data_IF_837807092780
#
_entry.id   IF_837807092780
#
_cell.length_a   1.000
_cell.length_b   1.000
_cell.length_c   1.000
_cell.angle_alpha   90.00
_cell.angle_beta   90.00
_cell.angle_gamma   90.00
#
_symmetry.space_group_name_H-M   'P 1'
#
loop_
_entity.id
_entity.type
_entity.pdbx_description
1 polymer ?
#
# COMPACT_ATOMS: atom_id res chain seq x y z
N UNK A 1 -10.02 -19.42 25.19
CA UNK A 1 -9.11 -18.40 23.98
C UNK A 1 -7.92 -17.92 24.94
N UNK A 2 -7.59 -18.27 26.14
CA UNK A 2 -6.18 -18.07 27.20
C UNK A 2 -4.86 -18.09 26.64
N UNK A 3 -4.73 -18.29 25.47
CA UNK A 3 -3.74 -18.83 24.68
C UNK A 3 -2.73 -18.12 23.66
N UNK A 4 -2.82 -17.09 23.29
CA UNK A 4 -2.56 -16.34 21.66
C UNK A 4 -1.26 -15.31 22.43
N UNK A 5 -0.23 -15.73 21.92
CA UNK A 5 1.03 -15.18 22.44
C UNK A 5 1.25 -14.52 21.17
N UNK A 6 1.61 -12.86 21.77
CA UNK A 6 1.94 -11.64 20.65
C UNK A 6 3.50 -11.69 20.91
N UNK A 7 4.13 -11.49 19.80
CA UNK A 7 5.70 -11.66 19.51
C UNK A 7 6.12 -10.38 18.36
N UNK A 8 6.81 -9.48 18.46
CA UNK A 8 7.53 -8.72 17.63
C UNK A 8 9.03 -9.16 16.97
N UNK A 9 8.78 -9.23 15.62
CA UNK A 9 10.02 -9.78 15.16
C UNK A 9 10.28 -8.63 14.35
N UNK A 10 11.89 -8.55 14.16
CA UNK A 10 12.58 -7.40 13.39
C UNK A 10 12.98 -8.40 12.20
N UNK A 11 14.06 -7.82 11.39
CA UNK A 11 14.14 -8.89 10.01
C UNK A 11 15.30 -9.51 10.01
N UNK A 12 16.30 -9.36 11.33
CA UNK A 12 17.34 -10.03 11.56
C UNK A 12 16.58 -11.00 12.75
N UNK A 13 15.13 -11.52 13.22
CA UNK A 13 14.65 -12.44 14.02
C UNK A 13 13.40 -12.88 13.28
N UNK A 14 12.94 -12.12 12.10
CA UNK A 14 12.32 -13.11 11.59
C UNK A 14 12.12 -13.95 11.15
N UNK A 15 13.14 -14.34 10.52
CA UNK A 15 13.41 -16.04 9.71
C UNK A 15 12.75 -17.14 10.35
N UNK A 16 12.63 -17.41 11.98
CA UNK A 16 11.97 -18.50 12.23
C UNK A 16 9.98 -19.14 12.25
N UNK A 17 10.24 -17.57 11.65
CA UNK A 17 8.32 -17.58 11.29
C UNK A 17 7.92 -17.54 9.95
N UNK A 18 8.81 -17.29 8.73
CA UNK A 18 9.31 -16.60 7.67
C UNK A 18 7.84 -17.63 6.66
N UNK A 19 8.41 -19.52 7.14
CA UNK A 19 7.67 -20.23 6.43
C UNK A 19 5.90 -20.18 6.41
N UNK A 20 5.97 -19.71 7.85
CA UNK A 20 4.46 -19.51 8.45
C UNK A 20 4.05 -18.67 8.00
N UNK A 21 4.77 -17.09 7.90
CA UNK A 21 4.19 -16.17 7.13
C UNK A 21 3.45 -16.47 5.93
N UNK A 22 4.45 -17.23 4.81
CA UNK A 22 3.98 -17.38 3.19
C UNK A 22 3.16 -18.52 3.17
N UNK A 23 3.18 -19.30 4.03
CA UNK A 23 2.00 -20.35 4.15
C UNK A 23 0.33 -19.75 4.78
N UNK A 24 0.62 -18.99 5.54
CA UNK A 24 -0.96 -17.94 5.66
C UNK A 24 -1.28 -17.30 4.44
N UNK A 25 -0.24 -16.49 4.15
CA UNK A 25 -0.25 -15.59 2.52
C UNK A 25 -1.45 -16.64 1.62
N UNK A 26 -1.09 -17.56 1.10
CA UNK A 26 -1.22 -18.81 0.24
C UNK A 26 -2.74 -18.88 0.71
N UNK A 27 -2.98 -18.41 1.72
CA UNK A 27 -4.58 -18.78 1.83
C UNK A 27 -5.20 -17.90 1.50
N UNK A 28 -4.59 -16.73 1.67
CA UNK A 28 -5.23 -15.39 1.12
C UNK A 28 -5.63 -14.68 -0.24
N UNK A 29 -6.66 -15.45 -0.99
CA UNK A 29 -6.92 -15.19 -2.37
C UNK A 29 -7.73 -13.72 -2.75
N UNK A 30 -7.42 -13.11 -3.36
CA UNK A 30 -7.94 -11.62 -3.98
C UNK A 30 -8.27 -11.76 -5.52
N UNK A 31 -9.84 -11.19 -5.83
CA UNK A 31 -10.26 -11.78 -6.79
C UNK A 31 -9.21 -10.78 -7.93
N UNK A 32 -9.29 -11.28 -8.96
CA UNK A 32 -9.10 -10.51 -10.61
C UNK A 32 -10.51 -10.29 -11.47
N UNK A 33 -10.60 -9.60 -12.34
CA UNK A 33 -11.54 -9.01 -13.25
C UNK A 33 -12.97 -9.93 -12.62
N UNK A 34 -13.23 -9.03 -11.69
CA UNK A 34 -14.68 -9.49 -11.20
C UNK A 34 -14.94 -10.89 -10.58
N UNK A 35 -13.69 -11.75 -10.49
CA UNK A 35 -14.03 -13.07 -9.83
C UNK A 35 -13.10 -14.11 -10.73
N UNK A 36 -13.15 -13.49 -12.60
CA UNK A 36 -12.73 -14.50 -12.97
C UNK A 36 -11.71 -15.61 -12.71
N UNK A 37 -10.24 -14.89 -11.80
CA UNK A 37 -9.08 -15.20 -11.34
C UNK A 37 -9.24 -14.48 -10.02
N UNK A 38 -7.97 -15.35 -9.18
CA UNK A 38 -7.47 -14.66 -8.12
C UNK A 38 -6.00 -14.61 -7.97
N UNK A 39 -5.57 -14.12 -6.92
CA UNK A 39 -4.15 -13.95 -6.87
C UNK A 39 -3.75 -13.93 -5.18
N UNK A 40 -2.26 -14.74 -4.68
CA UNK A 40 -2.61 -14.75 -3.69
C UNK A 40 -0.90 -13.43 -3.86
N UNK A 41 -0.40 -13.13 -2.65
CA UNK A 41 0.52 -12.10 -2.47
C UNK A 41 1.60 -12.78 -2.09
N UNK A 42 3.20 -13.05 -2.91
CA UNK A 42 4.29 -13.63 -1.74
C UNK A 42 5.38 -12.77 -1.59
N UNK A 43 5.74 -12.33 -1.00
CA UNK A 43 6.34 -11.43 -0.50
C UNK A 43 8.30 -12.04 -0.30
N UNK A 44 8.03 -13.40 -1.36
CA UNK A 44 9.50 -13.85 -1.12
C UNK A 44 10.09 -14.48 -0.52
N UNK A 45 10.77 -14.93 -0.66
CA UNK A 45 11.76 -16.53 0.86
C UNK A 45 12.25 -15.51 1.89
N UNK A 46 13.06 -14.23 1.66
CA UNK A 46 13.40 -13.41 2.78
C UNK A 46 11.79 -13.05 3.60
N UNK A 47 10.88 -12.65 3.04
CA UNK A 47 9.16 -11.67 3.53
C UNK A 47 9.38 -10.40 3.73
N UNK A 48 10.60 -9.96 4.36
CA UNK A 48 10.73 -8.31 5.18
C UNK A 48 11.73 -7.80 3.73
N UNK A 49 12.13 -8.11 2.51
CA UNK A 49 12.63 -7.21 1.70
C UNK A 49 11.26 -5.83 1.27
N UNK A 50 10.67 -6.62 0.82
CA UNK A 50 9.90 -4.93 0.54
C UNK A 50 9.08 -4.36 1.80
N UNK A 51 9.02 -4.90 2.89
CA UNK A 51 8.58 -3.80 3.91
C UNK A 51 9.79 -3.18 4.26
N UNK A 52 11.16 -3.75 4.32
CA UNK A 52 12.85 -3.22 4.79
C UNK A 52 13.19 -1.66 3.85
N UNK A 53 12.54 -2.16 2.56
CA UNK A 53 12.97 -1.17 1.40
C UNK A 53 11.82 0.44 1.79
N UNK A 54 10.57 -0.04 2.43
CA UNK A 54 10.09 1.55 2.58
C UNK A 54 10.48 1.90 3.97
N UNK A 55 11.22 1.36 4.78
CA UNK A 55 11.57 1.88 6.16
C UNK A 55 12.21 1.20 7.39
N UNK A 56 11.83 1.08 8.86
CA UNK A 56 12.41 0.08 9.74
C UNK A 56 11.22 -0.78 9.41
N UNK A 57 11.28 -1.87 9.18
CA UNK A 57 10.17 -3.05 9.45
C UNK A 57 10.20 -3.46 10.68
N UNK A 58 8.91 -3.48 11.12
CA UNK A 58 8.45 -4.78 12.32
C UNK A 58 7.15 -5.42 12.30
N UNK A 59 7.57 -6.75 12.84
CA UNK A 59 6.01 -7.74 12.08
C UNK A 59 5.62 -8.44 14.02
N UNK A 60 4.67 -7.62 13.95
CA UNK A 60 3.90 -8.05 15.09
C UNK A 60 2.92 -9.67 15.01
N UNK A 61 3.69 -10.55 15.35
CA UNK A 61 2.65 -11.80 15.08
C UNK A 61 1.52 -12.59 16.14
N UNK A 62 0.54 -13.36 15.82
CA UNK A 62 -0.56 -13.43 17.31
C UNK A 62 -0.25 -15.18 16.85
N UNK A 63 0.02 -16.18 17.74
CA UNK A 63 0.89 -17.37 18.13
C UNK A 63 -0.43 -18.42 18.90
N UNK A 64 -0.54 -19.56 18.44
CA UNK A 64 -0.92 -20.33 19.08
C UNK A 64 -0.36 -21.59 19.26
N UNK A 65 0.29 -22.17 20.17
CA UNK A 65 1.70 -23.15 20.34
C UNK A 65 2.18 -22.38 19.20
N UNK A 66 2.57 -23.10 17.88
CA UNK A 66 3.20 -23.01 16.69
C UNK A 66 2.14 -22.43 15.52
N UNK A 67 1.19 -22.57 15.80
CA UNK A 67 0.13 -22.25 14.75
C UNK A 67 0.35 -20.65 14.51
N UNK A 68 0.51 -19.88 13.39
CA UNK A 68 0.60 -18.43 13.13
C UNK A 68 -1.07 -18.14 12.44
N UNK A 69 -1.71 -17.64 13.73
CA UNK A 69 -2.94 -16.95 13.33
C UNK A 69 -3.27 -15.58 12.65
N UNK A 70 -2.04 -14.88 12.74
CA UNK A 70 -2.10 -13.71 12.14
C UNK A 70 -1.00 -12.76 12.30
N UNK A 71 -1.04 -11.49 11.26
CA UNK A 71 0.16 -10.63 11.16
C UNK A 71 0.09 -9.34 11.27
N UNK A 72 0.63 -8.48 11.64
CA UNK A 72 0.57 -7.00 11.16
C UNK A 72 1.93 -6.37 10.84
N UNK A 73 2.26 -5.57 9.64
CA UNK A 73 3.39 -5.41 9.49
C UNK A 73 3.27 -3.52 10.50
N UNK A 74 4.20 -3.02 10.81
CA UNK A 74 4.58 -1.28 10.95
C UNK A 74 5.93 -1.48 9.92
N UNK A 75 5.62 -0.21 9.43
CA UNK A 75 6.84 0.44 8.81
C UNK A 75 7.29 1.52 9.00
N UNK A 76 8.20 1.72 9.95
CA UNK A 76 9.19 3.26 10.64
C UNK A 76 9.16 3.84 9.55
N UNK A 77 8.96 4.96 9.02
CA UNK A 77 9.79 5.82 7.91
C UNK A 77 9.30 7.35 7.82
N UNK A 78 10.32 8.12 7.23
CA UNK A 78 10.00 9.54 6.96
C UNK A 78 8.49 9.77 5.64
N UNK A 79 8.04 10.43 6.53
CA UNK A 79 6.79 11.11 5.13
C UNK A 79 7.26 12.65 5.26
N UNK A 80 6.37 13.58 4.19
CA UNK A 80 6.53 14.92 4.01
C UNK A 80 5.05 15.39 3.83
N UNK A 81 4.18 16.19 4.64
CA UNK A 81 3.68 17.26 4.82
C UNK A 81 3.95 18.58 3.96
N UNK A 82 3.88 19.05 2.78
CA UNK A 82 4.53 20.28 1.80
C UNK A 82 5.81 20.38 2.08
N UNK A 83 6.50 20.75 2.55
CA UNK A 83 8.12 20.92 2.79
C UNK A 83 8.26 20.48 4.50
N UNK A 84 7.59 20.31 5.33
CA UNK A 84 7.36 19.46 6.61
C UNK A 84 7.60 17.83 6.28
N UNK A 85 8.85 17.13 7.38
CA UNK A 85 9.18 16.34 7.25
C UNK A 85 8.50 15.60 8.65
N UNK A 86 7.86 14.34 8.95
CA UNK A 86 7.12 13.59 9.37
C UNK A 86 7.73 12.60 10.02
N UNK A 87 8.05 11.87 11.00
CA UNK A 87 7.87 10.67 11.23
C UNK A 87 7.18 9.81 11.47
N UNK A 88 6.23 8.61 10.87
CA UNK A 88 5.41 7.77 10.58
C UNK A 88 5.67 6.39 10.76
N UNK A 89 4.59 6.12 11.07
CA UNK A 89 4.63 4.42 11.21
C UNK A 89 3.60 4.45 10.19
N UNK A 90 3.89 3.23 8.80
CA UNK A 90 3.07 2.74 8.37
C UNK A 90 2.44 1.52 8.80
N UNK A 91 0.56 1.27 8.91
CA UNK A 91 0.75 0.12 9.40
C UNK A 91 -0.35 -0.72 7.98
N UNK A 92 0.63 -1.80 7.17
CA UNK A 92 0.40 -2.21 6.84
C UNK A 92 0.16 -3.95 6.29
N UNK A 93 -0.70 -4.62 6.05
CA UNK A 93 -0.35 -6.04 5.87
C UNK A 93 -0.69 -7.04 7.37
N UNK A 94 -2.09 -6.25 7.42
CA UNK A 94 -2.89 -7.52 8.99
C UNK A 94 -3.65 -8.00 7.50
N UNK A 95 -3.33 -9.55 8.35
CA UNK A 95 -3.83 -10.71 8.11
C UNK A 95 -3.91 -11.64 8.76
N UNK A 96 -4.62 -12.74 8.50
CA UNK A 96 -5.65 -13.59 9.28
C UNK A 96 -5.92 -15.04 9.02
N UNK A 97 -5.16 -15.68 9.49
CA UNK A 97 -5.95 -17.39 9.35
C UNK A 97 -7.30 -17.28 9.11
N UNK A 98 -7.83 -18.13 8.19
CA UNK A 98 -9.22 -18.19 7.81
C UNK A 98 -10.08 -18.51 9.05
N UNK A 99 -9.49 -19.65 9.45
CA UNK A 99 -10.23 -20.29 11.47
C UNK A 99 -10.16 -19.31 12.43
N UNK A 100 -9.47 -17.78 12.15
CA UNK A 100 -9.15 -17.54 13.36
C UNK A 100 -9.91 -15.85 12.89
N UNK A 101 -10.46 -15.72 12.03
CA UNK A 101 -11.52 -14.61 11.53
C UNK A 101 -12.51 -14.67 12.44
N UNK A 102 -13.19 -13.00 12.46
CA UNK A 102 -14.70 -13.33 13.53
C UNK A 102 -14.44 -13.59 14.78
N UNK A 103 -13.24 -13.63 15.38
CA UNK A 103 -12.82 -13.90 17.01
C UNK A 103 -12.20 -12.55 17.35
N UNK A 104 -12.13 -11.68 16.90
CA UNK A 104 -11.51 -10.24 17.58
C UNK A 104 -9.80 -10.29 17.43
N UNK A 105 -9.57 -11.18 16.68
CA UNK A 105 -7.78 -11.09 16.87
C UNK A 105 -7.40 -9.85 16.07
N UNK A 106 -7.89 -9.02 15.24
CA UNK A 106 -7.33 -8.37 14.62
C UNK A 106 -7.24 -6.82 15.47
N UNK A 107 -8.44 -6.97 16.30
CA UNK A 107 -8.80 -5.97 17.22
C UNK A 107 -7.24 -6.16 18.72
N UNK A 108 -7.18 -7.46 18.92
CA UNK A 108 -6.19 -7.31 19.61
C UNK A 108 -4.78 -7.09 19.09
N UNK A 109 -4.31 -7.94 17.76
CA UNK A 109 -2.88 -7.20 17.29
C UNK A 109 -2.71 -5.94 17.22
N UNK A 110 -3.85 -4.97 16.76
CA UNK A 110 -3.92 -3.87 16.92
C UNK A 110 -4.20 -3.06 18.08
N UNK A 111 -4.48 -3.10 18.99
CA UNK A 111 -3.60 -3.08 20.81
C UNK A 111 -2.41 -3.60 21.24
N UNK A 112 -2.06 -4.79 20.74
CA UNK A 112 -0.96 -4.94 20.85
C UNK A 112 0.34 -4.00 20.39
N UNK A 113 0.03 -3.79 18.69
CA UNK A 113 0.50 -2.68 18.29
C UNK A 113 0.55 -1.32 18.54
N UNK A 114 -0.71 -0.70 19.28
CA UNK A 114 -0.23 0.15 19.92
C UNK A 114 0.50 -0.06 21.44
N UNK A 115 0.48 -0.43 21.68
CA UNK A 115 1.39 -0.84 23.00
C UNK A 115 2.91 -0.71 22.99
N UNK A 116 3.30 -1.66 21.70
CA UNK A 116 4.46 -1.52 21.41
C UNK A 116 4.77 0.47 21.09
N UNK A 117 3.87 1.05 20.12
CA UNK A 117 4.13 2.58 20.53
C UNK A 117 5.48 2.83 21.58
N UNK A 118 4.70 2.60 22.75
CA UNK A 118 5.54 2.96 23.90
C UNK A 118 6.76 2.39 24.48
N UNK A 119 6.85 0.88 24.23
CA UNK A 119 7.72 0.03 24.50
C UNK A 119 9.18 0.22 23.62
N UNK A 120 8.63 0.16 22.28
CA UNK A 120 9.83 0.03 21.26
C UNK A 120 10.62 1.40 20.85
N UNK A 121 11.80 1.67 21.70
CA UNK A 121 12.74 3.35 21.80
C UNK A 121 12.56 3.84 20.45
N UNK A 122 12.75 3.38 18.63
CA UNK A 122 12.27 4.27 18.06
C UNK A 122 10.78 4.76 17.64
N UNK A 123 9.85 3.84 18.18
CA UNK A 123 8.40 3.86 17.96
C UNK A 123 7.58 5.38 18.64
N UNK A 124 8.34 5.10 20.03
CA UNK A 124 7.74 6.56 21.05
C UNK A 124 8.00 7.83 20.61
N UNK A 125 8.58 8.50 19.30
CA UNK A 125 8.48 9.99 19.11
C UNK A 125 7.35 9.91 17.75
N UNK A 126 6.66 8.59 17.53
CA UNK A 126 6.00 8.70 16.50
C UNK A 126 4.24 9.72 16.73
N UNK A 127 3.90 10.14 15.66
CA UNK A 127 2.82 11.12 15.84
C UNK A 127 1.92 10.92 14.82
N UNK A 128 2.35 10.34 13.83
CA UNK A 128 1.72 10.41 12.39
C UNK A 128 1.91 8.64 12.07
N UNK A 129 0.59 7.86 12.20
CA UNK A 129 0.25 6.75 11.78
C UNK A 129 -0.68 6.60 10.83
N UNK A 130 -0.44 5.35 9.62
CA UNK A 130 -1.51 5.57 8.37
C UNK A 130 -1.09 4.37 8.09
N UNK A 131 -1.96 4.08 7.29
CA UNK A 131 -2.57 2.60 6.42
C UNK A 131 -3.71 2.84 5.66
N UNK A 132 -3.17 1.80 4.53
CA UNK A 132 -4.12 1.61 2.97
C UNK A 132 -4.87 0.63 3.46
N UNK A 133 -6.28 0.58 2.42
CA UNK A 133 -7.37 -0.39 2.62
C UNK A 133 -7.85 -0.64 1.07
N UNK A 134 -7.76 -1.67 0.55
CA UNK A 134 -8.61 -1.54 -0.79
C UNK A 134 -10.29 -1.39 -0.52
N UNK A 135 -11.45 -1.08 -1.00
CA UNK A 135 -12.60 -0.73 -1.37
C UNK A 135 -13.37 -2.31 -2.00
N UNK A 136 -13.53 -3.42 -1.36
CA UNK A 136 -14.31 -4.57 -2.40
C UNK A 136 -15.54 -3.81 -2.92
N UNK A 137 -16.41 -4.61 -3.55
CA UNK A 137 -17.84 -3.98 -3.98
C UNK A 137 -18.80 -4.33 -2.72
N UNK A 138 -18.25 -4.90 -1.52
CA UNK A 138 -18.87 -4.78 0.04
C UNK A 138 -18.58 -3.45 0.74
N UNK A 139 -18.21 -2.87 0.24
CA UNK A 139 -16.97 -1.43 1.18
C UNK A 139 -15.92 -2.01 1.69
N UNK A 140 -15.70 -1.14 2.52
CA UNK A 140 -14.36 -0.99 3.08
C UNK A 140 -14.23 -2.36 4.15
N UNK A 141 -12.83 -2.80 4.45
CA UNK A 141 -12.49 -3.64 5.93
C UNK A 141 -13.56 -2.92 6.90
N UNK A 142 -13.13 -1.38 6.78
CA UNK A 142 -13.76 -0.83 7.98
C UNK A 142 -15.42 -0.67 8.52
N UNK A 143 -15.91 -1.20 7.33
CA UNK A 143 -17.19 -1.63 7.56
C UNK A 143 -17.63 -2.63 8.17
N UNK A 144 -16.90 -4.23 8.14
CA UNK A 144 -16.80 -5.48 8.61
C UNK A 144 -16.44 -5.18 10.19
N UNK A 145 -15.80 -4.38 10.42
CA UNK A 145 -15.37 -3.89 11.99
C UNK A 145 -16.71 -3.75 12.85
N UNK A 146 -17.64 -4.99 13.21
CA UNK A 146 -18.39 -4.59 14.13
C UNK A 146 -17.93 -4.37 15.99
N UNK A 147 -18.41 -3.14 16.22
CA UNK A 147 -17.67 -2.83 17.93
C UNK A 147 -16.75 -1.69 18.07
N UNK A 148 -15.92 -1.49 19.15
CA UNK A 148 -14.81 -0.56 19.32
C UNK A 148 -13.67 -1.27 18.91
N UNK A 149 -13.07 -0.62 17.44
CA UNK A 149 -11.98 -1.09 17.03
C UNK A 149 -10.91 0.44 17.25
N UNK A 150 -9.57 0.25 17.21
CA UNK A 150 -8.73 1.37 17.44
C UNK A 150 -8.69 1.95 15.89
N UNK A 151 -8.38 0.81 14.91
CA UNK A 151 -8.44 1.60 13.11
C UNK A 151 -9.95 2.54 13.15
N UNK A 152 -10.68 2.74 14.00
CA UNK A 152 -11.44 3.79 13.83
C UNK A 152 -11.16 5.10 14.55
N UNK A 153 -10.10 5.48 15.09
CA UNK A 153 -9.26 6.38 15.61
C UNK A 153 -8.72 7.19 14.49
N UNK A 154 -8.17 6.36 13.38
CA UNK A 154 -8.19 6.33 11.95
C UNK A 154 -9.35 6.95 11.28
N UNK A 155 -8.84 8.66 11.14
CA UNK A 155 -9.90 8.91 9.69
C UNK A 155 -9.45 8.95 8.66
N UNK A 156 -10.80 8.70 7.92
CA UNK A 156 -10.30 8.52 6.29
C UNK A 156 -9.73 9.81 5.95
N UNK A 157 -8.71 9.77 5.46
CA UNK A 157 -7.85 10.70 4.83
C UNK A 157 -7.79 11.65 3.79
N UNK A 158 -7.71 10.17 2.58
CA UNK A 158 -7.75 10.26 1.73
C UNK A 158 -8.45 9.13 0.68
N UNK A 159 -9.22 9.01 -0.18
CA UNK A 159 -9.48 8.20 -1.65
C UNK A 159 -8.60 8.79 -2.72
N UNK A 160 -7.91 7.07 -2.93
CA UNK A 160 -6.75 6.98 -4.21
C UNK A 160 -7.62 5.50 -5.30
N UNK A 161 -7.95 6.28 -6.43
CA UNK A 161 -8.39 6.10 -7.38
C UNK A 161 -7.08 4.71 -7.96
N UNK A 162 -7.16 3.37 -7.93
CA UNK A 162 -6.29 2.83 -8.95
C UNK A 162 -6.17 2.66 -9.91
N UNK A 163 -5.09 2.38 -11.10
CA UNK A 163 -5.46 2.36 -12.65
C UNK A 163 -4.50 0.87 -12.50
N UNK A 164 -4.83 0.10 -13.79
CA UNK A 164 -4.37 -0.87 -13.88
C UNK A 164 -4.11 -0.55 -15.84
N UNK A 165 -3.48 0.10 -16.49
CA UNK A 165 -3.14 0.22 -17.60
C UNK A 165 -1.94 -0.81 -18.40
N UNK A 166 -2.05 -1.02 -19.93
CA UNK A 166 -1.40 -1.52 -20.09
C UNK A 166 -0.50 -0.35 -21.04
N UNK A 167 0.91 -0.28 -21.18
CA UNK A 167 1.67 0.76 -21.56
C UNK A 167 1.78 1.23 -23.00
N UNK A 168 0.64 0.70 -23.54
CA UNK A 168 0.43 0.80 -24.98
C UNK A 168 -0.51 2.39 -25.23
N UNK A 169 -1.59 2.00 -24.06
CA UNK A 169 -2.56 3.10 -23.50
C UNK A 169 -2.29 4.47 -23.03
N UNK A 170 -1.31 4.16 -22.48
CA UNK A 170 -0.63 5.60 -21.71
C UNK A 170 0.33 6.17 -22.85
N UNK A 171 1.19 5.21 -23.34
CA UNK A 171 1.73 5.89 -24.70
C UNK A 171 0.99 6.99 -25.76
N UNK A 172 -0.03 6.27 -25.83
CA UNK A 172 -1.14 6.73 -26.72
C UNK A 172 -1.67 7.86 -26.47
N UNK A 173 -1.43 8.92 -24.81
CA UNK A 173 -2.61 9.49 -24.23
C UNK A 173 -1.88 10.68 -24.75
N UNK A 174 -3.33 11.69 -25.30
CA UNK A 174 -3.15 13.31 -25.76
C UNK A 174 -2.59 14.30 -24.38
N UNK A 175 -1.61 14.98 -24.39
CA UNK A 175 -1.26 15.36 -23.73
C UNK A 175 -1.60 17.00 -23.26
N UNK A 176 -2.24 17.21 -24.28
CA UNK A 176 -2.51 18.54 -24.55
C UNK A 176 -3.10 19.42 -23.53
N UNK A 177 -4.27 18.44 -23.53
CA UNK A 177 -5.18 18.94 -22.17
C UNK A 177 -4.82 18.47 -20.94
N UNK A 178 -3.68 17.57 -20.85
CA UNK A 178 -3.25 17.23 -19.16
C UNK A 178 -2.98 18.44 -18.17
N UNK A 179 -3.73 18.40 -16.56
CA UNK A 179 -3.73 18.95 -16.14
C UNK A 179 -2.21 19.16 -15.76
N UNK A 180 -2.25 20.91 -14.96
CA UNK A 180 -0.81 20.86 -14.68
C UNK A 180 -0.88 20.18 -13.16
N UNK A 181 1.20 20.34 -12.87
CA UNK A 181 1.12 19.58 -11.51
C UNK A 181 0.16 19.88 -10.33
N UNK A 182 -0.56 19.07 -9.21
CA UNK A 182 -1.07 19.74 -8.12
C UNK A 182 -0.24 20.58 -7.77
N UNK A 183 -0.92 21.88 -7.02
CA UNK A 183 -0.86 22.85 -6.14
C UNK A 183 -1.09 22.37 -4.75
N UNK A 184 -0.98 23.36 -3.66
CA UNK A 184 -1.15 23.12 -2.64
C UNK A 184 -0.25 22.19 -1.38
N UNK A 185 0.09 22.40 -0.18
CA UNK A 185 0.36 21.73 0.31
C UNK A 185 -0.18 19.79 0.40
N UNK A 186 0.48 19.23 -0.22
CA UNK A 186 0.15 17.84 -0.61
C UNK A 186 0.89 16.78 0.78
N UNK A 187 -0.01 15.76 0.88
CA UNK A 187 0.64 14.74 1.94
C UNK A 187 1.47 13.64 1.18
N UNK A 188 3.15 13.96 0.96
CA UNK A 188 3.54 12.57 0.54
C UNK A 188 3.98 11.30 1.03
N UNK A 189 3.51 10.34 1.20
CA UNK A 189 3.23 8.81 1.73
C UNK A 189 4.17 8.19 1.60
N UNK A 190 4.41 8.38 0.23
CA UNK A 190 5.80 7.93 -0.69
C UNK A 190 6.32 8.37 -1.97
N UNK A 191 7.08 7.98 -2.42
CA UNK A 191 8.00 5.86 -2.37
C UNK A 191 9.01 6.64 -1.23
N UNK A 192 9.06 5.29 -1.13
CA UNK A 192 10.11 5.24 0.70
C UNK A 192 11.43 5.67 -0.67
N UNK A 193 12.10 6.50 0.39
CA UNK A 193 13.59 6.89 -0.04
C UNK A 193 14.49 5.97 0.02
N UNK A 194 14.31 4.61 -0.27
CA UNK A 194 15.06 3.83 -0.41
C UNK A 194 14.99 3.07 -1.67
N UNK A 195 13.38 3.58 -2.34
CA UNK A 195 13.11 2.82 -3.25
C UNK A 195 13.83 3.17 -4.25
N UNK A 196 14.56 2.67 -4.97
CA UNK A 196 14.82 2.72 -6.18
C UNK A 196 14.22 2.83 -7.26
N UNK A 197 13.86 3.63 -8.16
CA UNK A 197 13.19 4.47 -9.09
C UNK A 197 13.93 4.28 -10.34
N UNK A 198 13.18 4.02 -11.50
CA UNK A 198 13.56 3.94 -12.57
C UNK A 198 13.13 4.73 -14.04
N UNK A 199 13.64 4.89 -14.84
CA UNK A 199 13.83 5.91 -16.07
C UNK A 199 12.86 6.96 -15.62
N UNK A 200 11.29 7.24 -16.01
CA UNK A 200 10.87 8.27 -15.81
C UNK A 200 10.18 8.65 -14.02
N UNK A 201 10.43 7.30 -13.78
CA UNK A 201 10.51 7.77 -11.95
C UNK A 201 9.36 6.13 -11.93
N UNK A 202 9.36 5.22 -12.68
CA UNK A 202 8.56 3.57 -12.73
C UNK A 202 9.37 2.95 -11.54
N UNK A 203 8.86 1.70 -10.92
CA UNK A 203 9.47 0.65 -9.65
C UNK A 203 8.75 -0.67 -10.06
N UNK A 204 9.61 -2.07 -10.20
CA UNK A 204 9.25 -3.16 -10.03
C UNK A 204 9.04 -3.63 -8.65
N UNK A 205 8.35 -4.62 -7.86
CA UNK A 205 8.44 -5.59 -6.29
C UNK A 205 8.68 -6.50 -6.98
N UNK A 206 8.99 -7.25 -8.41
CA UNK A 206 9.27 -8.56 -8.49
C UNK A 206 10.29 -9.03 -7.84
N UNK A 207 10.08 -10.46 -7.38
CA UNK A 207 10.58 -10.84 -6.28
C UNK A 207 10.88 -10.62 -4.85
N UNK A 208 10.33 -9.32 -4.41
CA UNK A 208 9.88 -9.27 -3.05
C UNK A 208 8.52 -8.79 -2.89
N UNK A 209 7.25 -8.80 -3.71
CA UNK A 209 5.77 -8.71 -3.58
C UNK A 209 5.88 -9.08 -4.86
N UNK A 210 5.00 -10.25 -5.11
CA UNK A 210 5.02 -10.69 -5.65
C UNK A 210 3.23 -10.93 -6.35
N UNK A 211 2.13 -10.71 -7.00
CA UNK A 211 0.98 -10.67 -6.98
C UNK A 211 0.97 -12.16 -7.88
N UNK A 212 0.68 -13.44 -7.09
CA UNK A 212 0.50 -14.72 -7.76
C UNK A 212 -0.90 -15.01 -8.50
N UNK A 213 -0.86 -15.32 -10.06
CA UNK A 213 -1.90 -15.71 -10.36
C UNK A 213 -2.14 -17.07 -10.18
N UNK A 214 -3.50 -17.34 -9.77
CA UNK A 214 -3.95 -18.88 -9.50
C UNK A 214 -3.82 -19.15 -11.05
N UNK A 215 -4.53 -18.43 -11.70
CA UNK A 215 -4.50 -19.50 -12.92
C UNK A 215 -3.51 -19.88 -13.92
N UNK A 216 -2.10 -19.15 -13.54
CA UNK A 216 -1.05 -19.53 -14.22
C UNK A 216 -0.11 -19.96 -13.27
N UNK A 217 0.02 -19.83 -12.29
CA UNK A 217 1.00 -19.93 -11.08
C UNK A 217 2.24 -19.11 -11.32
N UNK A 218 2.11 -17.86 -12.37
CA UNK A 218 3.29 -16.97 -12.54
C UNK A 218 2.82 -15.17 -11.67
N UNK A 219 4.02 -15.29 -11.34
CA UNK A 219 4.00 -13.50 -10.88
C UNK A 219 2.71 -12.47 -12.20
N UNK A 220 2.04 -11.62 -11.49
CA UNK A 220 1.70 -10.58 -12.11
C UNK A 220 2.42 -9.33 -12.49
N UNK A 221 3.22 -9.26 -14.16
CA UNK A 221 3.84 -8.17 -14.32
C UNK A 221 3.45 -6.85 -14.43
N UNK A 222 3.47 -6.33 -12.53
CA UNK A 222 2.66 -5.51 -12.34
C UNK A 222 4.19 -4.15 -12.38
N UNK A 223 4.18 -3.08 -13.19
CA UNK A 223 5.20 -2.31 -12.97
C UNK A 223 4.32 -1.04 -12.53
N UNK A 224 5.11 -0.14 -11.54
CA UNK A 224 4.21 0.39 -10.73
C UNK A 224 5.05 2.72 -11.05
N UNK A 225 4.02 2.98 -11.59
CA UNK A 225 4.74 4.46 -11.25
C UNK A 225 4.09 5.22 -10.30
N UNK A 226 5.45 5.44 -9.74
CA UNK A 226 5.56 5.80 -8.19
C UNK A 226 6.18 7.04 -7.93
N UNK A 227 6.16 8.19 -8.92
CA UNK A 227 7.11 9.61 -8.66
C UNK A 227 5.97 10.11 -8.33
N UNK A 228 6.51 10.91 -7.00
CA UNK A 228 5.44 11.56 -6.40
C UNK A 228 5.37 13.13 -7.83
N UNK A 229 4.36 14.08 -7.02
CA UNK A 229 3.84 15.45 -7.72
C UNK A 229 4.91 15.95 -8.09
N UNK A 230 6.04 16.06 -7.19
CA UNK A 230 7.67 17.10 -8.28
C UNK A 230 7.97 16.80 -8.84
N UNK A 231 7.97 14.98 -9.24
CA UNK A 231 8.59 14.65 -10.36
C UNK A 231 8.05 15.03 -11.85
N UNK A 232 6.86 15.37 -11.64
CA UNK A 232 5.99 15.41 -13.12
C UNK A 232 6.37 17.00 -13.54
N UNK A 233 7.75 17.31 -13.85
CA UNK A 233 8.39 18.47 -14.63
C UNK A 233 7.82 19.15 -15.54
N UNK A 234 7.48 17.93 -16.62
CA UNK A 234 6.52 18.19 -18.00
C UNK A 234 5.06 17.88 -17.58
N UNK A 235 4.29 18.20 -16.46
CA UNK A 235 3.43 17.79 -15.96
C UNK A 235 2.86 16.27 -16.02
N UNK A 236 2.01 15.96 -15.28
CA UNK A 236 1.43 14.70 -15.03
C UNK A 236 1.24 13.44 -16.51
N UNK A 237 0.70 14.28 -17.51
CA UNK A 237 0.15 13.39 -18.23
C UNK A 237 1.55 13.12 -19.40
N UNK A 238 2.65 14.01 -19.52
CA UNK A 238 3.74 14.17 -20.29
C UNK A 238 4.69 13.08 -19.39
N UNK A 239 4.45 12.73 -17.94
CA UNK A 239 5.00 11.83 -17.30
C UNK A 239 4.50 9.64 -17.74
N UNK A 240 2.92 10.09 -17.23
CA UNK A 240 2.17 9.34 -17.88
C UNK A 240 2.56 8.52 -19.39
N UNK A 241 2.84 9.59 -20.24
CA UNK A 241 3.08 8.63 -21.31
C UNK A 241 4.50 8.19 -21.39
N UNK A 242 5.14 9.13 -21.25
CA UNK A 242 6.67 8.59 -21.03
C UNK A 242 7.22 7.43 -20.37
N UNK A 243 6.47 7.20 -19.50
CA UNK A 243 6.34 5.86 -18.87
C UNK A 243 5.82 4.12 -19.50
N UNK A 244 4.65 5.01 -20.13
CA UNK A 244 4.23 4.33 -21.25
C UNK A 244 4.82 3.68 -22.15
N UNK A 245 5.86 4.81 -22.93
CA UNK A 245 6.93 5.09 -23.85
C UNK A 245 8.39 3.80 -23.21
N UNK A 246 8.60 3.86 -22.44
CA UNK A 246 9.55 3.18 -21.35
C UNK A 246 9.03 1.65 -21.19
N UNK A 247 7.87 1.77 -20.88
CA UNK A 247 7.51 -0.03 -20.60
C UNK A 247 7.07 -0.88 -21.08
N UNK A 248 6.65 -0.21 -22.66
CA UNK A 248 6.24 -0.76 -23.76
C UNK A 248 7.17 -1.87 -24.27
N UNK A 249 8.46 -1.69 -23.68
CA UNK A 249 9.95 -2.94 -24.20
C UNK A 249 9.83 -3.87 -23.04
N UNK A 250 8.83 -3.94 -22.04
CA UNK A 250 8.80 -5.51 -21.36
C UNK A 250 8.01 -6.27 -21.63
N UNK A 251 7.14 -5.93 -22.68
CA UNK A 251 5.93 -6.89 -23.56
C UNK A 251 4.82 -6.64 -23.14
N UNK A 252 3.56 -7.41 -23.70
CA UNK A 252 2.45 -7.07 -23.71
C UNK A 252 1.35 -7.52 -22.62
N UNK A 253 1.88 -8.31 -21.70
CA UNK A 253 1.41 -8.79 -20.65
C UNK A 253 1.78 -8.00 -19.47
N UNK A 254 2.60 -7.30 -19.54
CA UNK A 254 2.78 -6.24 -18.68
C UNK A 254 1.95 -5.16 -18.37
N UNK A 255 1.51 -4.64 -17.33
CA UNK A 255 0.53 -3.73 -16.95
C UNK A 255 1.21 -2.50 -16.01
N UNK A 256 1.09 -1.31 -16.56
CA UNK A 256 1.49 0.09 -15.19
C UNK A 256 0.30 0.16 -14.41
N UNK A 257 0.62 0.49 -13.29
CA UNK A 257 -0.31 0.34 -12.24
C UNK A 257 0.13 1.42 -11.35
N UNK A 258 -0.84 2.50 -11.20
CA UNK A 258 -0.63 3.51 -10.62
C UNK A 258 -1.83 4.10 -9.49
N UNK A 259 -1.56 5.07 -8.65
CA UNK A 259 -2.61 5.79 -8.08
C UNK A 259 -2.92 7.17 -7.85
N UNK A 260 -4.40 7.54 -7.39
CA UNK A 260 -3.98 9.49 -7.18
C UNK A 260 -5.04 9.51 -6.58
N UNK A 261 -5.09 10.59 -6.17
CA UNK A 261 -6.17 11.17 -4.90
C UNK A 261 -7.05 11.95 -5.69
N UNK A 262 -8.75 11.28 -5.23
CA UNK A 262 -10.01 11.73 -5.81
C UNK A 262 -9.72 13.13 -5.85
N UNK A 263 -9.25 13.85 -4.51
CA UNK A 263 -9.45 15.26 -4.57
C UNK A 263 -8.76 15.88 -5.78
N UNK A 264 -7.95 15.23 -6.54
CA UNK A 264 -7.26 15.74 -7.64
C UNK A 264 -8.37 15.58 -9.23
N UNK A 265 -9.28 16.50 -8.90
CA UNK A 265 -10.33 16.24 -10.13
C UNK A 265 -10.16 16.54 -11.09
N UNK A 266 -9.65 17.26 -11.48
CA UNK A 266 -9.27 17.66 -13.30
C UNK A 266 -8.13 16.75 -13.54
N UNK A 267 -6.98 16.20 -13.17
CA UNK A 267 -6.52 14.66 -13.10
C UNK A 267 -7.35 13.45 -13.53
N UNK A 268 -8.78 13.13 -12.03
CA UNK A 268 -9.31 12.14 -12.48
C UNK A 268 -10.45 12.58 -13.94
N UNK A 269 -10.57 13.22 -14.30
CA UNK A 269 -11.52 13.60 -14.94
C UNK A 269 -10.90 13.51 -16.08
N UNK A 270 -9.48 14.07 -16.52
CA UNK A 270 -8.75 14.05 -17.78
C UNK A 270 -8.41 13.00 -18.02
N UNK A 271 -8.40 11.59 -16.88
CA UNK A 271 -7.95 10.44 -17.43
C UNK A 271 -9.29 9.89 -17.99
N UNK A 272 -10.44 9.86 -17.50
CA UNK A 272 -11.31 9.57 -17.94
C UNK A 272 -12.16 9.76 -19.48
N UNK A 273 -11.87 10.98 -20.28
CA UNK A 273 -11.92 11.93 -21.45
C UNK A 273 -11.01 10.80 -22.05
N UNK A 274 -9.76 10.62 -21.97
CA UNK A 274 -8.95 9.62 -22.26
C UNK A 274 -9.19 8.03 -22.66
N UNK A 275 -10.26 8.01 -22.04
CA UNK A 275 -10.73 6.51 -21.77
C UNK A 275 -10.24 5.83 -20.95
N UNK A 276 -9.51 6.03 -19.80
CA UNK A 276 -8.56 5.40 -18.45
C UNK A 276 -9.44 5.53 -17.53
N UNK A 277 -10.48 4.53 -17.10
CA UNK A 277 -11.36 4.68 -15.63
C UNK A 277 -10.74 3.75 -14.75
N UNK A 278 -10.61 4.31 -13.49
CA UNK A 278 -10.10 3.40 -12.25
C UNK A 278 -10.74 2.24 -12.13
N UNK A 279 -9.56 1.04 -11.51
CA UNK A 279 -10.31 -0.10 -11.73
C UNK A 279 -10.58 -0.16 -10.34
N UNK A 280 -9.96 0.07 -9.77
CA UNK A 280 -10.55 -0.02 -7.97
C UNK A 280 -9.88 1.34 -7.14
N UNK A 281 -10.84 1.46 -5.83
CA UNK A 281 -10.19 2.84 -4.92
C UNK A 281 -9.92 2.09 -3.85
N UNK A 282 -8.82 2.91 -3.12
CA UNK A 282 -8.13 2.72 -1.98
C UNK A 282 -8.49 3.93 -1.09
N UNK A 283 -8.52 3.22 0.08
CA UNK A 283 -9.04 4.65 1.35
C UNK A 283 -7.51 4.70 2.47
N UNK A 284 -6.77 5.53 2.53
CA UNK A 284 -6.12 5.91 3.43
C UNK A 284 -6.45 6.46 4.55
N UNK A 285 -5.99 5.80 5.63
CA UNK A 285 -6.65 5.78 6.75
C UNK A 285 -5.25 6.65 7.67
N UNK A 286 -5.70 7.67 8.57
CA UNK A 286 -4.50 8.30 8.94
C UNK A 286 -4.77 8.63 10.43
N UNK A 287 -4.01 8.70 11.57
CA UNK A 287 -4.00 9.17 13.44
C UNK A 287 -2.70 10.24 13.08
N UNK A 288 -3.52 11.35 13.07
CA UNK A 288 -2.20 12.28 13.29
C UNK A 288 -2.54 13.04 14.78
N UNK A 289 -1.37 12.60 15.86
CA UNK A 289 -1.12 13.06 17.19
C UNK A 289 -0.87 14.17 17.22
N UNK A 290 -0.49 15.19 16.31
CA UNK A 290 0.49 16.41 16.49
C UNK A 290 -0.45 17.56 15.88
N UNK A 291 -2.01 17.61 16.24
CA UNK A 291 -2.90 18.36 16.18
C UNK A 291 -2.76 19.58 14.93
N UNK A 292 -3.87 20.60 14.41
CA UNK A 292 -4.38 20.27 13.50
C UNK A 292 -3.14 21.04 12.49
N UNK A 293 -2.87 19.98 11.58
CA UNK A 293 -2.71 20.63 10.53
C UNK A 293 -3.68 20.31 9.50
N UNK A 294 -3.61 21.50 8.38
CA UNK A 294 -5.10 21.52 7.53
C UNK A 294 -4.67 20.10 6.92
N UNK A 295 -6.23 19.91 6.46
CA UNK A 295 -5.94 18.61 5.42
C UNK A 295 -5.54 19.23 4.21
N UNK A 296 -4.50 17.84 4.07
CA UNK A 296 -3.71 17.74 2.72
C UNK A 296 -4.39 18.25 1.76
N UNK A 297 -4.01 19.17 0.66
CA UNK A 297 -4.59 19.31 -0.66
C UNK A 297 -4.47 18.03 -1.53
N UNK A 298 -3.84 17.03 -1.63
CA UNK A 298 -3.91 15.95 -2.11
C UNK A 298 -3.07 15.05 -1.60
N UNK A 299 -3.14 13.06 -1.88
CA UNK A 299 -2.12 12.39 -0.61
C UNK A 299 -1.50 11.28 -1.44
N UNK A 300 -0.40 11.50 -1.76
CA UNK A 300 0.85 10.45 -2.76
C UNK A 300 1.33 9.31 -2.23
N UNK A 301 -0.03 8.11 -2.38
CA UNK A 301 0.88 6.92 -1.45
C UNK A 301 1.08 5.97 -3.13
N UNK A 302 2.11 5.65 -3.43
CA UNK A 302 2.59 4.52 -4.70
C UNK A 302 1.50 3.49 -4.79
N UNK A 303 1.19 3.07 -5.57
CA UNK A 303 0.63 1.95 -5.98
C UNK A 303 1.58 0.06 -5.70
N UNK A 304 2.95 0.42 -5.64
CA UNK A 304 3.62 -0.38 -5.33
C UNK A 304 3.26 -0.51 -3.45
N UNK A 305 3.19 0.58 -2.89
CA UNK A 305 3.10 0.46 -1.57
C UNK A 305 1.71 0.24 -0.74
N UNK A 306 1.01 -0.11 -1.29
CA UNK A 306 -0.62 -0.29 -1.23
C UNK A 306 -0.65 -1.88 -1.62
#
# INVERSE_FOLDING_TARGET
>A
MSDVRFIVARPDSLGPYVERLRLLEREILYPLADGADHFFIDHGPGYHPFFSSMGEAYFLLALRGDDLLGSVTGVLRPVWHGTRKVDALYICDLKLAKHARGSGLSTKLLLQGLKHLFLIPPLRRIRFLYGAAMRGARGDVMRIARGWNPLRMGRPASQLALYFVPPARLQAVDTRSAPPRPTGAGLRLGPAPARTLEGAGWCTTAGAKDLQRLSTGRPWPLVHLAAPPEAWTQGWGEYLRTCGVELAALGEEALACFSIDERLEDHVHWLREVGIAPDSVCTVYSLDLSFPARAPAWVHLPSSEI
#
